data_IF_242799429554
#
_entry.id   IF_242799429554
#
_cell.length_a   1.000
_cell.length_b   1.000
_cell.length_c   1.000
_cell.angle_alpha   90.00
_cell.angle_beta   90.00
_cell.angle_gamma   90.00
#
_symmetry.space_group_name_H-M   'P 1'
#
loop_
_entity.id
_entity.type
_entity.pdbx_description
1 polymer ?
#
# COMPACT_ATOMS: atom_id res chain seq x y z
N UNK A 1 -16.67 34.01 -24.47
CA UNK A 1 -16.81 32.54 -24.75
C UNK A 1 -17.87 32.07 -26.20
N UNK A 2 -16.95 31.12 -26.94
CA UNK A 2 -18.05 30.82 -27.77
C UNK A 2 -19.08 29.67 -27.23
N UNK A 3 -19.96 29.24 -28.07
CA UNK A 3 -20.94 28.36 -28.07
C UNK A 3 -20.43 27.16 -28.49
N UNK A 4 -20.62 26.43 -27.46
CA UNK A 4 -20.73 24.81 -27.97
C UNK A 4 -21.71 24.30 -28.69
N UNK A 5 -22.21 24.53 -30.09
CA UNK A 5 -23.24 23.35 -30.11
C UNK A 5 -23.35 22.29 -30.38
N UNK A 6 -22.14 21.90 -30.66
CA UNK A 6 -22.36 20.33 -30.93
C UNK A 6 -21.88 19.47 -29.25
N UNK A 7 -21.78 19.97 -28.57
CA UNK A 7 -21.27 19.76 -26.82
C UNK A 7 -23.09 19.91 -26.31
N UNK A 8 -24.43 20.93 -26.83
CA UNK A 8 -25.33 20.95 -26.73
C UNK A 8 -26.14 20.28 -27.33
N UNK A 9 -26.11 19.52 -28.00
CA UNK A 9 -26.90 19.06 -29.01
C UNK A 9 -26.61 17.48 -28.38
N UNK A 10 -25.85 16.88 -28.27
CA UNK A 10 -24.75 15.76 -27.57
C UNK A 10 -25.67 15.43 -26.18
N UNK A 11 -26.30 16.46 -25.34
CA UNK A 11 -26.03 16.77 -24.23
C UNK A 11 -28.02 16.92 -24.45
N UNK A 12 -28.01 17.25 -25.22
CA UNK A 12 -29.79 16.99 -25.42
C UNK A 12 -30.26 15.57 -25.81
N UNK A 13 -29.57 15.08 -26.95
CA UNK A 13 -29.66 13.76 -26.83
C UNK A 13 -29.45 12.23 -26.00
N UNK A 14 -28.87 12.85 -25.16
CA UNK A 14 -28.76 12.07 -24.02
C UNK A 14 -29.42 11.99 -22.33
N UNK A 15 -30.65 12.57 -22.51
CA UNK A 15 -31.30 13.16 -22.14
C UNK A 15 -32.91 12.00 -22.90
N UNK A 16 -32.73 11.81 -23.76
CA UNK A 16 -33.73 11.01 -24.31
C UNK A 16 -33.86 9.83 -24.04
N UNK A 17 -34.78 9.47 -23.46
CA UNK A 17 -34.96 7.88 -23.39
C UNK A 17 -34.86 6.60 -24.17
N UNK A 18 -34.80 6.94 -25.48
CA UNK A 18 -34.22 6.39 -26.71
C UNK A 18 -33.09 6.36 -26.70
N UNK A 19 -32.48 7.53 -25.94
CA UNK A 19 -30.67 7.53 -26.37
C UNK A 19 -29.84 6.16 -26.77
N UNK A 20 -29.71 5.90 -28.12
CA UNK A 20 -28.54 4.91 -28.63
C UNK A 20 -26.98 5.42 -28.55
N UNK A 21 -26.65 4.94 -27.90
CA UNK A 21 -25.10 5.65 -28.16
C UNK A 21 -24.61 5.69 -29.56
N UNK A 22 -24.00 6.53 -29.99
CA UNK A 22 -23.46 6.75 -31.47
C UNK A 22 -22.49 6.01 -31.70
N UNK A 23 -22.50 5.10 -32.85
CA UNK A 23 -21.26 3.81 -33.66
C UNK A 23 -19.78 4.95 -33.72
N UNK A 24 -18.88 4.45 -32.49
CA UNK A 24 -17.57 5.06 -32.68
C UNK A 24 -17.36 5.96 -31.57
N UNK A 25 -18.97 5.68 -30.39
CA UNK A 25 -18.19 6.02 -28.81
C UNK A 25 -17.77 4.49 -27.92
N UNK A 26 -15.95 4.56 -28.21
CA UNK A 26 -15.75 3.18 -27.52
C UNK A 26 -16.54 2.95 -25.78
N UNK A 27 -16.34 1.72 -25.18
CA UNK A 27 -16.77 0.89 -24.12
C UNK A 27 -16.51 2.45 -23.23
N UNK A 28 -17.38 2.65 -22.37
CA UNK A 28 -17.17 3.05 -21.38
C UNK A 28 -16.05 2.22 -20.33
N UNK A 29 -15.11 3.11 -19.70
CA UNK A 29 -14.24 1.99 -18.78
C UNK A 29 -14.82 1.64 -16.91
N UNK A 30 -14.71 0.47 -17.17
CA UNK A 30 -15.38 0.10 -16.02
C UNK A 30 -14.91 1.04 -14.74
N UNK A 31 -16.21 1.12 -13.76
CA UNK A 31 -15.89 1.93 -12.57
C UNK A 31 -14.54 1.39 -11.82
N UNK A 32 -14.92 0.13 -12.05
CA UNK A 32 -13.23 -0.28 -11.42
C UNK A 32 -11.99 0.51 -11.73
N UNK A 33 -11.92 0.78 -13.44
CA UNK A 33 -10.79 1.09 -13.64
C UNK A 33 -10.68 2.75 -13.25
N UNK A 34 -11.75 3.27 -13.11
CA UNK A 34 -11.62 5.04 -13.01
C UNK A 34 -11.38 4.87 -11.42
N UNK A 35 -12.04 3.64 -10.32
CA UNK A 35 -12.06 3.41 -9.17
C UNK A 35 -10.33 2.94 -8.37
N UNK A 36 -9.42 3.32 -7.55
CA UNK A 36 -8.77 2.67 -6.84
C UNK A 36 -6.97 3.11 -7.31
N UNK A 37 -6.10 2.76 -6.50
CA UNK A 37 -4.68 3.15 -7.34
C UNK A 37 -4.21 2.45 -8.24
N UNK A 38 -3.64 2.46 -8.99
CA UNK A 38 -3.02 2.06 -10.54
C UNK A 38 -2.26 1.54 -9.90
N UNK A 39 -1.47 1.35 -9.13
CA UNK A 39 -0.11 0.54 -8.13
C UNK A 39 -1.05 -0.84 -7.85
N UNK A 40 -1.82 -0.75 -6.93
CA UNK A 40 -2.93 -2.08 -6.68
C UNK A 40 -3.13 -2.42 -7.05
N UNK A 41 -4.23 -2.52 -8.62
CA UNK A 41 -4.44 -2.82 -9.56
C UNK A 41 -3.49 -3.56 -10.33
N UNK A 42 -2.07 -3.14 -10.58
CA UNK A 42 -1.21 -3.83 -11.83
C UNK A 42 -0.32 -4.52 -10.74
N UNK A 43 -0.04 -4.45 -9.68
CA UNK A 43 0.36 -5.77 -8.58
C UNK A 43 -0.56 -6.99 -8.45
N UNK A 44 -1.71 -6.91 -8.10
CA UNK A 44 -2.88 -7.44 -7.61
C UNK A 44 -2.82 -8.70 -9.24
N UNK A 45 -2.85 -7.77 -10.26
CA UNK A 45 -3.05 -8.58 -11.50
C UNK A 45 -2.04 -9.06 -12.21
N UNK A 46 -0.85 -8.77 -11.69
CA UNK A 46 0.47 -9.52 -12.36
C UNK A 46 0.58 -10.98 -11.25
N UNK A 47 0.21 -11.44 -10.26
CA UNK A 47 0.62 -12.26 -9.45
C UNK A 47 1.73 -12.35 -9.00
N UNK A 48 2.11 -11.16 -9.09
CA UNK A 48 3.37 -10.70 -8.20
C UNK A 48 3.54 -10.64 -6.76
N UNK A 49 3.78 -10.75 -5.68
CA UNK A 49 4.29 -10.58 -4.35
C UNK A 49 5.75 -9.63 -4.10
N UNK A 50 5.79 -8.31 -4.03
CA UNK A 50 6.59 -8.04 -3.67
C UNK A 50 7.47 -8.05 -2.58
N UNK A 51 8.97 -7.89 -3.02
CA UNK A 51 10.03 -8.78 -1.79
C UNK A 51 9.83 -7.75 -0.61
N UNK A 52 9.48 -6.61 -0.61
CA UNK A 52 9.06 -5.75 0.93
C UNK A 52 7.91 -6.32 1.77
N UNK A 53 7.20 -7.40 1.14
CA UNK A 53 6.24 -7.61 2.28
C UNK A 53 6.55 -9.13 2.75
N UNK A 54 7.70 -9.96 2.12
CA UNK A 54 8.46 -10.85 2.76
C UNK A 54 9.26 -10.51 3.97
N UNK A 55 10.04 -9.11 3.27
CA UNK A 55 11.38 -8.48 4.60
C UNK A 55 9.86 -7.75 5.72
N UNK A 56 8.66 -7.54 5.44
CA UNK A 56 7.46 -6.84 6.88
C UNK A 56 7.37 -8.24 7.77
N UNK A 57 6.93 -9.03 6.84
CA UNK A 57 6.91 -10.14 7.77
C UNK A 57 7.89 -10.65 8.42
N UNK A 58 9.03 -10.92 8.07
CA UNK A 58 10.35 -11.12 8.93
C UNK A 58 11.01 -10.18 10.12
N UNK A 59 10.34 -8.69 9.54
CA UNK A 59 10.56 -7.75 10.53
C UNK A 59 9.41 -7.88 11.69
N UNK A 60 8.17 -8.38 11.55
CA UNK A 60 7.15 -8.73 12.11
C UNK A 60 7.93 -9.63 13.18
N UNK A 61 8.33 -11.13 12.72
CA UNK A 61 7.90 -12.09 13.35
C UNK A 61 9.74 -12.04 14.28
N UNK A 62 10.58 -11.14 14.16
CA UNK A 62 11.50 -10.56 14.64
C UNK A 62 11.27 -9.85 16.26
N UNK A 63 10.20 -9.24 15.79
CA UNK A 63 9.85 -8.18 17.30
C UNK A 63 8.90 -8.97 18.08
N UNK A 64 8.07 -10.08 17.71
CA UNK A 64 7.33 -10.83 18.38
C UNK A 64 8.44 -11.52 18.98
N UNK A 65 9.49 -12.10 18.43
CA UNK A 65 10.41 -12.91 19.25
C UNK A 65 11.21 -12.11 20.31
N UNK A 66 11.59 -10.75 20.35
CA UNK A 66 12.21 -10.07 20.92
C UNK A 66 11.40 -9.56 22.15
N UNK A 67 10.26 -9.25 21.65
CA UNK A 67 8.98 -8.99 23.03
C UNK A 67 8.99 -10.48 23.89
N UNK A 68 9.09 -11.46 23.34
CA UNK A 68 9.22 -12.72 24.33
C UNK A 68 10.50 -13.15 24.96
N UNK A 69 11.88 -12.33 24.70
CA UNK A 69 12.67 -12.54 25.11
C UNK A 69 13.14 -11.39 26.10
N UNK A 70 12.33 -10.61 25.91
CA UNK A 70 12.37 -9.40 27.01
C UNK A 70 11.45 -9.90 28.43
N UNK A 71 10.80 -10.55 28.55
CA UNK A 71 9.68 -11.06 29.25
C UNK A 71 10.14 -12.56 30.15
N UNK A 72 10.65 -13.19 29.16
CA UNK A 72 11.92 -14.45 29.62
C UNK A 72 12.92 -13.97 30.30
N UNK A 73 14.08 -13.62 29.63
CA UNK A 73 15.36 -13.26 30.43
C UNK A 73 15.92 -12.04 29.88
N UNK A 74 15.97 -11.11 30.76
CA UNK A 74 16.57 -9.64 30.21
C UNK A 74 18.06 -9.35 30.20
N UNK A 75 18.75 -10.12 29.30
CA UNK A 75 20.53 -9.92 29.13
C UNK A 75 19.97 -8.29 28.29
N UNK A 76 20.65 -7.52 28.81
CA UNK A 76 20.10 -6.10 27.65
C UNK A 76 21.08 -6.01 26.58
N UNK A 77 22.64 -6.46 27.07
CA UNK A 77 23.34 -6.46 25.72
C UNK A 77 22.63 -7.22 24.54
N UNK A 78 22.26 -8.21 24.57
CA UNK A 78 21.95 -9.30 23.24
C UNK A 78 20.62 -8.89 22.84
N UNK A 79 19.82 -8.10 23.59
CA UNK A 79 18.67 -7.78 23.04
C UNK A 79 19.05 -6.22 22.19
N UNK A 80 20.03 -5.42 22.87
CA UNK A 80 20.07 -4.60 21.76
C UNK A 80 20.59 -4.84 20.34
N UNK A 81 21.87 -5.78 20.30
CA UNK A 81 22.30 -6.39 19.37
C UNK A 81 20.89 -6.60 18.11
N UNK A 82 19.82 -7.73 18.82
CA UNK A 82 18.76 -7.69 18.11
C UNK A 82 17.89 -6.79 17.35
N UNK A 83 18.11 -5.69 18.33
CA UNK A 83 17.25 -4.42 17.85
C UNK A 83 18.34 -3.66 16.64
N UNK A 84 19.34 -3.55 16.69
CA UNK A 84 20.05 -3.23 15.72
C UNK A 84 20.12 -3.73 14.23
N UNK A 85 19.90 -5.10 14.58
CA UNK A 85 19.56 -5.98 13.41
C UNK A 85 18.20 -6.08 13.19
N UNK A 86 17.44 -5.47 13.50
CA UNK A 86 15.82 -5.18 13.26
C UNK A 86 15.75 -3.99 12.58
N UNK A 87 16.43 -2.93 13.39
CA UNK A 87 16.82 -1.55 12.60
C UNK A 87 17.27 -1.78 10.90
N UNK A 88 18.54 -2.31 10.50
CA UNK A 88 18.88 -2.73 9.46
C UNK A 88 17.96 -3.01 8.74
N UNK A 89 16.87 -3.94 8.95
CA UNK A 89 16.11 -4.61 8.39
C UNK A 89 14.81 -3.58 7.94
N UNK A 90 14.49 -2.98 9.11
CA UNK A 90 13.80 -1.85 8.42
C UNK A 90 14.27 -0.52 7.58
N UNK A 91 15.17 -0.49 7.53
CA UNK A 91 15.94 0.61 6.27
C UNK A 91 15.77 -0.25 5.11
N UNK A 92 16.61 -1.46 4.81
CA UNK A 92 16.19 -2.26 3.89
C UNK A 92 14.79 -2.23 3.25
N UNK A 93 13.57 -2.17 3.97
CA UNK A 93 12.27 -2.55 3.93
C UNK A 93 11.97 -0.68 3.23
N UNK A 94 11.96 0.03 4.08
CA UNK A 94 12.04 1.41 3.65
C UNK A 94 12.70 1.87 2.57
N UNK A 95 13.79 1.46 1.77
CA UNK A 95 14.70 1.28 0.39
C UNK A 95 13.77 0.93 -0.51
N UNK A 96 13.27 -0.03 -0.39
CA UNK A 96 12.62 -0.61 -1.58
C UNK A 96 11.03 -0.48 -1.56
N UNK A 97 10.25 -0.09 -0.28
CA UNK A 97 8.74 -0.21 0.11
C UNK A 97 8.39 1.18 -1.00
N UNK A 98 7.14 2.16 -1.17
CA UNK A 98 6.72 3.06 -1.45
C UNK A 98 6.75 3.94 -0.33
N UNK A 99 7.19 5.33 -0.81
CA UNK A 99 7.22 6.75 0.18
C UNK A 99 6.23 6.11 1.87
N UNK A 100 4.85 6.26 1.20
CA UNK A 100 3.82 6.13 1.74
C UNK A 100 3.43 4.72 3.03
N UNK A 101 4.54 4.47 2.71
CA UNK A 101 4.51 2.42 3.48
C UNK A 101 5.96 2.68 4.08
N UNK A 102 6.34 3.77 4.80
CA UNK A 102 7.76 3.79 5.16
C UNK A 102 7.93 3.79 6.38
N UNK A 103 8.60 2.85 7.30
CA UNK A 103 8.30 3.08 8.97
C UNK A 103 9.53 3.63 10.02
N UNK A 104 8.91 3.60 10.76
CA UNK A 104 10.28 4.02 11.83
C UNK A 104 10.88 3.25 12.63
N UNK A 105 12.43 3.13 12.80
CA UNK A 105 12.95 2.73 13.72
C UNK A 105 12.58 2.22 15.09
N UNK A 106 12.76 0.63 15.25
CA UNK A 106 12.15 0.55 16.53
C UNK A 106 13.30 0.46 18.40
N UNK A 107 13.01 1.04 18.94
CA UNK A 107 13.70 1.10 20.20
C UNK A 107 12.62 0.37 21.29
N UNK A 108 13.02 0.12 22.34
CA UNK A 108 12.85 -0.40 23.51
C UNK A 108 11.80 -0.49 23.82
N UNK A 109 11.06 1.33 24.18
CA UNK A 109 10.44 1.82 25.12
C UNK A 109 8.90 1.73 23.96
N UNK A 110 9.18 1.62 22.77
CA UNK A 110 8.01 1.86 21.93
C UNK A 110 7.79 0.48 20.78
N UNK A 111 8.38 -0.78 21.42
CA UNK A 111 8.62 -1.68 20.62
C UNK A 111 6.78 -2.38 20.82
N UNK A 112 6.17 -2.13 21.52
CA UNK A 112 5.09 -2.99 21.64
C UNK A 112 3.50 -2.46 20.93
N UNK A 113 3.96 -1.15 20.78
CA UNK A 113 3.13 -0.24 19.81
C UNK A 113 3.77 -0.59 18.35
N UNK A 114 4.84 -0.83 17.64
CA UNK A 114 5.46 -0.68 16.68
C UNK A 114 4.39 -1.91 16.49
N UNK A 115 4.73 -2.95 16.65
CA UNK A 115 4.51 -4.47 16.10
C UNK A 115 3.10 -4.32 15.75
N UNK A 116 1.83 -2.91 16.74
CA UNK A 116 0.92 -2.83 15.56
C UNK A 116 0.89 -2.76 14.51
N UNK A 117 1.78 -1.37 13.98
CA UNK A 117 2.21 -1.17 12.85
C UNK A 117 2.54 -1.87 11.70
N UNK A 118 2.96 -3.29 12.01
CA UNK A 118 3.60 -4.27 11.31
C UNK A 118 2.68 -5.63 11.01
N UNK A 119 1.37 -5.71 11.59
CA UNK A 119 0.39 -5.87 11.06
C UNK A 119 -0.09 -5.60 9.70
#
# INVERSE_FOLDING_TARGET
>A
MSRDLIGDMLKAKEKDVLYEKPRGMGKPLSREVLEGDVLDRTVKHAGYLPEWIKLQNEVRDRLLKVITLINTNPCDDDIDQEFQSINKFIKKYNQICPAKMQKMLVDREHVEKQVDSWR
#
